data_IF_061736509969
#
_entry.id   IF_061736509969
#
_cell.length_a   1.000
_cell.length_b   1.000
_cell.length_c   1.000
_cell.angle_alpha   90.00
_cell.angle_beta   90.00
_cell.angle_gamma   90.00
#
_symmetry.space_group_name_H-M   'P 1'
#
loop_
_entity.id
_entity.type
_entity.pdbx_description
1 polymer ?
#
# COMPACT_ATOMS: atom_id res chain seq x y z
N UNK A 1 -42.04 -10.35 47.95
CA UNK A 1 -43.56 -8.93 47.20
C UNK A 1 -42.83 -8.29 46.43
N UNK A 2 -43.94 -7.76 45.45
CA UNK A 2 -44.47 -8.06 44.61
C UNK A 2 -44.25 -7.45 43.14
N UNK A 3 -44.61 -8.26 42.28
CA UNK A 3 -44.65 -7.86 40.81
C UNK A 3 -45.20 -7.10 40.25
N UNK A 4 -44.84 -5.96 39.14
CA UNK A 4 -46.04 -5.48 38.10
C UNK A 4 -45.24 -5.83 36.69
N UNK A 5 -45.74 -6.53 36.25
CA UNK A 5 -45.88 -6.11 34.63
C UNK A 5 -47.09 -4.97 33.88
N UNK A 6 -46.98 -5.02 33.01
CA UNK A 6 -48.58 -4.78 32.26
C UNK A 6 -48.16 -3.36 31.87
N UNK A 7 -48.93 -3.43 29.95
CA UNK A 7 -49.63 -2.57 29.40
C UNK A 7 -48.34 -1.02 28.70
N UNK A 8 -48.89 -0.60 27.34
CA UNK A 8 -49.82 -1.37 26.69
C UNK A 8 -49.32 -1.29 25.16
N UNK A 9 -49.94 -2.04 23.76
CA UNK A 9 -49.98 -1.84 22.62
C UNK A 9 -50.52 -0.32 21.72
N UNK A 10 -49.90 0.09 21.24
CA UNK A 10 -50.41 0.97 20.32
C UNK A 10 -49.79 1.03 19.23
N UNK A 11 -50.71 -0.02 18.30
CA UNK A 11 -50.32 -0.06 16.87
C UNK A 11 -50.94 1.80 16.92
N UNK A 12 -50.06 1.69 15.22
CA UNK A 12 -49.93 2.90 14.68
C UNK A 12 -49.87 1.91 13.21
N UNK A 13 -50.90 1.80 12.89
CA UNK A 13 -51.01 1.49 10.75
C UNK A 13 -51.00 2.79 10.67
N UNK A 14 -50.21 3.07 9.58
CA UNK A 14 -49.65 4.01 8.78
C UNK A 14 -48.94 3.72 7.32
N UNK A 15 -49.42 3.27 6.64
CA UNK A 15 -49.71 3.74 4.79
C UNK A 15 -48.07 3.22 4.70
N UNK A 16 -47.85 2.44 3.98
CA UNK A 16 -47.30 2.22 2.63
C UNK A 16 -47.06 3.33 1.36
N UNK A 17 -45.83 3.98 1.24
CA UNK A 17 -45.25 4.48 0.34
C UNK A 17 -44.07 3.92 -0.21
N UNK A 18 -44.22 2.95 -1.17
CA UNK A 18 -43.12 2.79 -2.19
C UNK A 18 -42.27 3.88 -2.74
N UNK A 19 -41.03 3.80 -2.47
CA UNK A 19 -40.39 4.89 -3.29
C UNK A 19 -39.78 4.04 -3.60
N UNK A 20 -39.49 3.08 -4.91
CA UNK A 20 -38.60 2.58 -5.32
C UNK A 20 -37.71 3.73 -6.33
N UNK A 21 -37.15 4.18 -5.44
CA UNK A 21 -35.54 4.97 -6.15
C UNK A 21 -34.93 4.02 -6.74
N UNK A 22 -34.92 3.22 -7.79
CA UNK A 22 -34.14 2.65 -8.82
C UNK A 22 -32.98 3.79 -9.58
N UNK A 23 -32.34 4.21 -8.35
CA UNK A 23 -31.34 4.88 -9.31
C UNK A 23 -30.00 3.91 -9.59
N UNK A 24 -29.77 3.98 -10.41
CA UNK A 24 -28.78 3.00 -11.35
C UNK A 24 -27.56 3.09 -10.43
N UNK A 25 -27.14 1.32 -10.50
CA UNK A 25 -25.57 1.30 -10.16
C UNK A 25 -24.79 2.23 -10.44
N UNK A 26 -23.51 3.28 -10.14
CA UNK A 26 -22.45 3.53 -10.57
C UNK A 26 -21.45 2.42 -10.92
N UNK A 27 -21.96 1.27 -11.86
CA UNK A 27 -20.77 0.82 -12.38
C UNK A 27 -20.17 1.45 -13.02
N UNK A 28 -18.84 2.30 -12.51
CA UNK A 28 -17.70 2.93 -12.72
C UNK A 28 -17.15 1.97 -13.19
N UNK A 29 -16.91 1.85 -14.82
CA UNK A 29 -16.37 1.16 -15.44
C UNK A 29 -15.18 1.92 -15.22
N UNK A 30 -14.52 1.65 -14.03
CA UNK A 30 -12.99 2.42 -13.92
C UNK A 30 -11.73 1.57 -15.17
N UNK A 31 -12.01 2.35 -16.14
CA UNK A 31 -11.10 2.25 -17.26
C UNK A 31 -10.09 2.04 -16.13
N UNK A 32 -9.19 1.02 -16.40
CA UNK A 32 -7.88 1.02 -16.03
C UNK A 32 -6.68 1.94 -16.23
N UNK A 33 -7.02 3.26 -15.02
CA UNK A 33 -6.62 4.29 -14.79
C UNK A 33 -4.45 3.24 -15.44
N UNK A 34 -4.38 3.45 -16.60
CA UNK A 34 -2.59 3.24 -16.83
C UNK A 34 -2.14 4.02 -15.60
N UNK A 35 -1.86 4.60 -14.69
CA UNK A 35 -1.26 5.38 -13.88
C UNK A 35 -0.24 5.24 -14.39
N UNK A 36 0.27 6.49 -15.18
CA UNK A 36 2.29 6.77 -15.98
C UNK A 36 2.82 6.13 -14.85
N UNK A 37 3.50 4.96 -15.52
CA UNK A 37 4.37 4.48 -14.96
C UNK A 37 5.35 5.10 -14.42
N UNK A 38 4.92 5.02 -12.93
CA UNK A 38 5.88 6.10 -12.28
C UNK A 38 7.80 5.63 -12.67
N UNK A 39 8.57 6.52 -12.42
CA UNK A 39 10.09 6.87 -13.01
C UNK A 39 10.78 5.57 -12.68
N UNK A 40 11.84 4.95 -13.40
CA UNK A 40 12.48 4.05 -12.94
C UNK A 40 13.38 4.39 -12.20
N UNK A 41 13.64 4.09 -11.09
CA UNK A 41 15.06 4.54 -10.15
C UNK A 41 16.44 4.65 -10.58
N UNK A 42 16.96 5.31 -10.47
CA UNK A 42 18.35 6.16 -11.25
C UNK A 42 19.33 4.88 -10.78
N UNK A 43 20.73 4.84 -11.42
CA UNK A 43 21.65 4.18 -10.43
C UNK A 43 22.14 4.18 -9.45
N UNK A 44 21.94 5.31 -8.99
CA UNK A 44 22.21 5.81 -7.35
C UNK A 44 21.36 5.16 -6.46
N UNK A 45 20.13 5.50 -7.00
CA UNK A 45 18.91 4.89 -6.05
C UNK A 45 18.92 3.69 -6.11
N UNK A 46 19.04 2.71 -7.30
CA UNK A 46 19.17 1.57 -7.23
C UNK A 46 20.03 0.87 -6.67
N UNK A 47 21.45 1.70 -6.11
CA UNK A 47 22.61 0.94 -5.54
C UNK A 47 22.15 1.39 -3.84
N UNK A 48 21.51 2.77 -3.59
CA UNK A 48 20.61 2.59 -2.26
C UNK A 48 19.90 1.95 -1.66
N UNK A 49 18.50 1.63 -2.58
CA UNK A 49 17.97 0.49 -2.56
C UNK A 49 18.60 -1.16 -2.35
N UNK A 50 19.46 -1.19 -2.79
CA UNK A 50 20.12 -2.56 -2.44
C UNK A 50 21.19 -2.67 -1.42
N UNK A 51 21.51 -1.43 -0.95
CA UNK A 51 22.43 -1.62 0.21
C UNK A 51 21.52 -1.07 1.40
N UNK A 52 20.44 -0.63 1.42
CA UNK A 52 19.26 -0.33 2.35
C UNK A 52 18.56 -1.90 2.57
N UNK A 53 18.08 -2.59 1.12
CA UNK A 53 17.20 -3.94 1.09
C UNK A 53 18.23 -5.12 1.98
N UNK A 54 19.35 -4.93 1.69
CA UNK A 54 20.31 -5.99 2.04
C UNK A 54 20.28 -5.94 3.64
N UNK A 55 20.91 -4.27 4.03
CA UNK A 55 20.39 -4.48 5.86
C UNK A 55 19.28 -4.98 6.51
N UNK A 56 18.02 -4.36 5.11
CA UNK A 56 16.54 -4.80 6.33
C UNK A 56 16.55 -6.55 6.40
N UNK A 57 16.67 -7.42 5.08
CA UNK A 57 16.89 -8.45 4.99
C UNK A 57 18.14 -9.15 5.69
N UNK A 58 19.24 -8.70 6.20
CA UNK A 58 20.33 -9.13 6.90
C UNK A 58 21.08 -9.94 5.60
N UNK A 59 21.49 -9.63 4.60
CA UNK A 59 21.95 -10.09 3.37
C UNK A 59 21.49 -11.45 2.61
N UNK A 60 20.03 -11.43 3.05
CA UNK A 60 19.31 -12.95 2.22
C UNK A 60 19.05 -11.98 0.51
N UNK A 61 18.95 -12.83 -0.23
CA UNK A 61 18.43 -12.19 -1.59
C UNK A 61 16.89 -11.77 -1.41
N UNK A 62 16.41 -10.58 -2.15
CA UNK A 62 15.74 -10.14 -1.98
C UNK A 62 15.17 -9.53 -3.48
N UNK A 63 13.94 -8.92 -3.73
CA UNK A 63 13.84 -8.55 -4.75
C UNK A 63 12.79 -7.10 -4.37
N UNK A 64 12.75 -6.23 -5.60
CA UNK A 64 12.44 -4.98 -5.88
C UNK A 64 11.57 -4.84 -6.76
N UNK A 65 10.18 -3.69 -6.58
CA UNK A 65 9.48 -3.61 -8.19
C UNK A 65 10.79 -2.60 -8.74
N UNK A 66 10.33 -3.00 -10.39
CA UNK A 66 11.04 -2.53 -11.36
C UNK A 66 11.25 -0.94 -11.14
N UNK A 67 9.67 -0.05 -11.19
CA UNK A 67 9.37 0.78 -10.76
C UNK A 67 9.18 1.72 -9.65
N UNK A 68 9.18 2.86 -9.29
CA UNK A 68 8.68 3.28 -7.90
C UNK A 68 7.00 2.73 -8.01
N UNK A 69 6.33 3.27 -6.87
CA UNK A 69 5.01 2.55 -6.67
C UNK A 69 3.90 3.94 -6.51
N UNK A 70 5.21 5.08 -6.21
CA UNK A 70 4.52 6.18 -6.60
C UNK A 70 5.95 7.18 -6.03
N UNK A 71 5.81 7.90 -7.16
CA UNK A 71 6.67 8.80 -7.16
C UNK A 71 6.14 10.80 -7.02
N UNK A 72 5.83 11.10 -6.52
CA UNK A 72 5.43 12.23 -5.75
C UNK A 72 6.47 13.11 -4.70
N UNK A 73 6.70 14.36 -5.38
CA UNK A 73 7.96 15.32 -4.33
C UNK A 73 7.32 15.39 -3.63
N UNK A 74 5.97 15.83 -2.41
CA UNK A 74 5.16 15.86 -1.27
C UNK A 74 5.20 14.45 -0.79
N UNK A 75 5.36 13.32 -0.94
CA UNK A 75 5.01 12.12 -0.35
C UNK A 75 6.67 11.05 -0.49
N UNK A 76 7.28 11.52 -1.63
CA UNK A 76 8.58 10.88 -1.65
C UNK A 76 8.64 9.57 -2.93
N UNK A 77 9.18 9.09 -3.14
CA UNK A 77 9.44 7.58 -3.93
C UNK A 77 9.57 6.55 -3.13
N UNK A 78 8.37 5.66 -3.65
CA UNK A 78 7.94 4.88 -2.88
C UNK A 78 8.80 3.22 -3.75
N UNK A 79 9.54 2.50 -2.86
CA UNK A 79 9.99 0.98 -3.76
C UNK A 79 9.15 -0.04 -2.77
N UNK A 80 8.42 -0.90 -3.72
CA UNK A 80 8.48 -2.24 -3.03
C UNK A 80 9.38 -2.98 -2.74
N UNK A 81 9.63 -3.66 -1.70
CA UNK A 81 10.69 -4.58 -1.74
C UNK A 81 10.32 -6.09 -1.22
N UNK A 82 10.40 -7.20 -1.29
CA UNK A 82 10.10 -8.54 -0.53
C UNK A 82 11.17 -9.26 -0.59
N UNK A 83 11.09 -10.16 0.23
CA UNK A 83 12.12 -11.48 0.29
C UNK A 83 11.44 -12.76 0.89
N UNK A 84 11.28 -13.66 0.76
CA UNK A 84 10.92 -15.23 0.87
C UNK A 84 11.37 -15.35 2.66
N UNK A 85 10.35 -15.76 3.04
CA UNK A 85 10.51 -15.91 4.81
C UNK A 85 10.64 -17.77 4.87
N UNK A 86 10.09 -17.91 6.03
CA UNK A 86 10.53 -19.69 6.21
C UNK A 86 9.35 -20.55 5.93
N UNK A 87 8.15 -19.93 6.10
CA UNK A 87 7.01 -20.36 5.99
C UNK A 87 6.82 -20.39 4.11
N UNK A 88 7.41 -19.65 3.39
CA UNK A 88 7.11 -19.34 1.90
C UNK A 88 6.52 -17.87 1.53
N UNK A 89 6.19 -17.62 2.53
CA UNK A 89 5.67 -16.10 2.07
C UNK A 89 6.55 -15.07 1.35
N UNK A 90 5.87 -13.80 1.00
CA UNK A 90 6.95 -12.71 0.69
C UNK A 90 6.75 -11.87 2.40
N UNK A 91 7.60 -11.68 2.66
CA UNK A 91 8.21 -10.73 4.15
C UNK A 91 8.48 -9.09 2.88
N UNK A 92 7.33 -8.37 3.04
CA UNK A 92 6.99 -7.03 2.04
C UNK A 92 7.91 -6.12 2.75
N UNK A 93 8.12 -4.61 2.64
CA UNK A 93 8.68 -3.91 2.84
C UNK A 93 8.15 -2.93 1.55
N UNK A 94 7.76 -1.34 2.22
CA UNK A 94 7.87 -0.49 1.20
C UNK A 94 8.99 0.66 1.92
N UNK A 95 10.05 0.63 1.06
CA UNK A 95 11.07 1.69 1.24
C UNK A 95 10.79 2.73 0.68
N UNK A 96 10.66 4.24 1.15
CA UNK A 96 10.19 5.34 0.70
C UNK A 96 11.73 6.24 0.79
N UNK A 97 12.10 6.75 -0.22
CA UNK A 97 13.14 7.79 -0.23
C UNK A 97 12.35 8.93 -0.58
N UNK A 98 12.67 10.20 0.06
CA UNK A 98 11.84 11.54 0.76
C UNK A 98 12.52 12.47 -0.47
N UNK A 99 13.45 12.04 -1.44
CA UNK A 99 13.98 12.71 -2.51
C UNK A 99 14.96 11.98 -3.23
N UNK A 100 14.74 12.80 -4.72
CA UNK A 100 15.11 11.70 -5.49
C UNK A 100 16.97 11.95 -5.55
N UNK A 101 17.85 10.82 -5.45
CA UNK A 101 18.94 10.73 -5.45
C UNK A 101 20.30 10.99 -6.37
N UNK A 102 20.71 12.09 -6.67
CA UNK A 102 21.71 12.36 -7.43
C UNK A 102 23.12 12.41 -7.11
N UNK A 103 23.58 11.64 -7.32
CA UNK A 103 25.21 11.49 -7.65
C UNK A 103 25.53 10.93 -6.13
N UNK A 104 26.65 11.15 -5.39
CA UNK A 104 27.60 9.97 -4.37
C UNK A 104 26.47 10.85 -3.08
N UNK A 105 26.05 9.40 -2.84
CA UNK A 105 25.11 9.58 -1.44
C UNK A 105 26.34 10.02 -0.47
N UNK A 106 26.18 10.87 0.41
CA UNK A 106 26.08 11.35 1.34
C UNK A 106 25.79 10.52 2.83
N UNK A 107 26.09 9.92 3.49
CA UNK A 107 25.81 8.57 4.36
C UNK A 107 25.09 9.84 5.82
N UNK A 108 25.35 11.01 5.59
CA UNK A 108 24.36 11.61 6.65
C UNK A 108 23.08 12.29 6.33
N UNK A 109 22.43 12.05 5.21
CA UNK A 109 21.61 12.38 4.22
C UNK A 109 20.27 11.48 4.06
N UNK A 110 20.45 10.70 5.03
CA UNK A 110 19.17 9.57 5.34
C UNK A 110 18.21 9.69 5.32
N UNK A 111 17.05 10.06 4.64
CA UNK A 111 15.73 10.61 4.74
C UNK A 111 15.09 9.39 3.63
N UNK A 112 15.16 8.20 4.45
CA UNK A 112 14.65 7.07 4.36
C UNK A 112 13.29 6.35 5.23
N UNK A 113 12.34 6.46 4.83
CA UNK A 113 11.21 5.46 5.43
C UNK A 113 10.86 4.44 4.98
N UNK A 114 11.20 3.73 6.23
CA UNK A 114 10.48 1.86 5.76
C UNK A 114 9.78 1.78 6.45
N UNK A 115 9.12 1.19 5.52
CA UNK A 115 7.82 0.67 6.36
C UNK A 115 7.44 -1.02 6.04
N UNK A 116 7.18 -1.05 7.53
CA UNK A 116 6.89 -2.40 7.20
C UNK A 116 5.38 -3.17 8.20
N UNK A 117 4.38 -2.66 8.36
CA UNK A 117 3.41 -2.91 9.11
C UNK A 117 2.22 -3.51 8.46
N UNK A 118 1.93 -4.53 8.40
CA UNK A 118 0.86 -5.13 7.17
C UNK A 118 0.02 -3.91 6.43
N UNK A 119 -0.41 -3.08 7.20
CA UNK A 119 -1.47 -2.05 6.45
C UNK A 119 -0.44 -1.46 5.74
N UNK A 120 0.54 -0.97 5.67
CA UNK A 120 1.21 0.45 4.75
C UNK A 120 1.45 -0.68 3.78
N UNK A 121 2.18 -1.94 3.59
CA UNK A 121 2.77 -2.60 2.50
C UNK A 121 1.45 -3.21 1.74
N UNK A 122 0.33 -2.58 1.72
CA UNK A 122 -1.00 -2.85 1.11
C UNK A 122 -0.49 -2.90 -0.43
N UNK A 123 0.58 -1.62 -1.13
CA UNK A 123 0.82 -1.47 -2.05
C UNK A 123 1.48 -2.05 -2.87
N UNK A 124 2.17 -3.58 -2.22
CA UNK A 124 3.62 -4.38 -2.42
C UNK A 124 2.67 -5.74 -2.83
N UNK A 125 2.01 -5.73 -2.08
CA UNK A 125 0.91 -7.62 -2.65
C UNK A 125 0.39 -7.41 -3.70
N UNK A 126 -0.15 -7.02 -4.12
CA UNK A 126 -0.50 -7.09 -5.42
C UNK A 126 0.63 -6.59 -6.73
N UNK A 127 1.36 -6.51 -6.81
CA UNK A 127 2.78 -5.88 -7.40
C UNK A 127 3.20 -7.25 -8.35
N UNK A 128 3.60 -7.17 -9.45
CA UNK A 128 4.01 -8.36 -10.68
C UNK A 128 4.99 -7.95 -11.45
N UNK A 129 5.60 -7.05 -11.03
CA UNK A 129 6.81 -6.26 -11.85
C UNK A 129 8.09 -6.56 -10.89
N UNK A 130 8.38 -7.39 -10.26
CA UNK A 130 9.62 -7.76 -9.55
C UNK A 130 10.82 -7.97 -10.36
N UNK A 131 11.67 -7.32 -9.83
CA UNK A 131 13.36 -7.59 -9.99
C UNK A 131 14.26 -8.28 -9.49
N UNK A 132 15.29 -8.46 -9.05
CA UNK A 132 16.34 -8.92 -8.23
C UNK A 132 17.03 -7.64 -7.96
N UNK A 133 16.95 -7.28 -6.52
CA UNK A 133 17.75 -6.60 -6.35
C UNK A 133 19.02 -6.97 -5.82
N UNK A 134 20.31 -6.66 -6.89
CA UNK A 134 21.53 -6.86 -6.78
C UNK A 134 22.68 -6.10 -6.19
#
# INVERSE_FOLDING_TARGET
>A
MPERGSSALRVGFGLLVLTAAALAGCRTDAAPLTAPAAPAPNAAETRYIGDTGAAIYRRQAFERTRGFVFADPARGYAVCLRAPMRDGRPDHTLLILQRRIDGAVSQVEDDATILRAAADVGPCRNRSDWVRAR
#
